data_IF_295730165675
#
_entry.id   IF_295730165675
#
_cell.length_a   1.000
_cell.length_b   1.000
_cell.length_c   1.000
_cell.angle_alpha   90.00
_cell.angle_beta   90.00
_cell.angle_gamma   90.00
#
_symmetry.space_group_name_H-M   'P 1'
#
loop_
_entity.id
_entity.type
_entity.pdbx_description
1 polymer ?
#
# COMPACT_ATOMS: atom_id res chain seq x y z
N UNK A 1 4.98 28.89 36.94
CA UNK A 1 3.77 28.95 35.83
C UNK A 1 3.98 29.19 34.66
N UNK A 2 4.60 29.87 33.84
CA UNK A 2 4.76 29.88 32.61
C UNK A 2 5.06 28.61 31.90
N UNK A 3 6.05 27.78 32.33
CA UNK A 3 6.59 26.64 31.57
C UNK A 3 5.47 25.60 31.27
N UNK A 4 4.39 25.55 32.04
CA UNK A 4 2.98 24.65 31.72
C UNK A 4 2.45 24.85 30.59
N UNK A 5 2.30 26.11 30.35
CA UNK A 5 1.24 26.44 29.40
C UNK A 5 2.13 26.44 27.92
N UNK A 6 3.49 26.69 27.40
CA UNK A 6 4.17 26.18 26.36
C UNK A 6 4.36 24.82 26.12
N UNK A 7 4.43 24.03 26.91
CA UNK A 7 4.07 22.32 26.46
C UNK A 7 2.64 21.97 26.40
N UNK A 8 1.75 22.70 26.85
CA UNK A 8 0.61 21.94 26.27
C UNK A 8 -0.06 23.19 24.84
N UNK A 9 0.50 24.52 24.84
CA UNK A 9 0.36 24.91 23.39
C UNK A 9 1.04 24.79 22.07
N UNK A 10 2.41 23.92 22.50
CA UNK A 10 3.20 23.25 21.24
C UNK A 10 2.52 21.69 21.14
N UNK A 11 1.94 20.94 21.98
CA UNK A 11 1.08 20.03 22.35
C UNK A 11 0.02 19.83 20.98
N UNK A 12 -0.75 20.92 20.94
CA UNK A 12 -2.17 21.43 20.46
C UNK A 12 -1.24 21.71 18.72
N UNK A 13 -0.27 22.40 18.76
CA UNK A 13 0.18 22.50 17.14
C UNK A 13 0.62 21.54 16.88
N UNK A 14 1.33 20.47 17.34
CA UNK A 14 1.31 19.29 17.29
C UNK A 14 0.73 18.38 16.19
N UNK A 15 -0.42 18.28 17.77
CA UNK A 15 -2.13 17.53 17.00
C UNK A 15 -2.28 18.31 15.34
N UNK A 16 -2.61 19.43 15.76
CA UNK A 16 -2.58 20.59 14.54
C UNK A 16 -2.47 20.19 13.06
N UNK A 17 -1.03 20.49 13.44
CA UNK A 17 0.03 20.04 12.26
C UNK A 17 -0.17 18.35 12.01
N UNK A 18 -0.79 17.26 12.00
CA UNK A 18 -1.00 16.41 12.45
C UNK A 18 -2.51 15.88 11.70
N UNK A 19 -3.45 16.53 12.03
CA UNK A 19 -4.86 16.53 11.73
C UNK A 19 -4.79 17.44 10.12
N UNK A 20 -4.34 18.61 10.46
CA UNK A 20 -4.20 19.29 8.99
C UNK A 20 -2.91 18.86 7.93
N UNK A 21 -2.08 18.25 8.26
CA UNK A 21 -1.31 17.22 7.29
C UNK A 21 -2.18 15.92 6.77
N UNK A 22 -2.83 15.11 7.99
CA UNK A 22 -3.92 14.42 7.34
C UNK A 22 -5.12 14.49 6.28
N UNK A 23 -5.94 15.72 6.89
CA UNK A 23 -6.64 16.43 6.24
C UNK A 23 -6.35 16.95 4.67
N UNK A 24 -5.11 17.47 4.86
CA UNK A 24 -4.40 18.00 3.59
C UNK A 24 -3.63 16.77 2.09
N UNK A 25 -3.55 16.02 3.25
CA UNK A 25 -3.03 14.81 2.50
C UNK A 25 -4.21 13.60 1.81
N UNK A 26 -5.42 13.75 2.76
CA UNK A 26 -7.16 13.31 2.25
C UNK A 26 -7.12 13.90 1.07
N UNK A 27 -7.37 15.18 1.03
CA UNK A 27 -7.66 16.52 -0.01
C UNK A 27 -6.98 16.10 -1.69
N UNK A 28 -5.75 16.09 -1.39
CA UNK A 28 -4.97 15.46 -2.40
C UNK A 28 -4.82 14.30 -2.95
N UNK A 29 -4.66 13.41 -1.99
CA UNK A 29 -4.71 12.24 -2.60
C UNK A 29 -6.22 11.30 -2.82
N UNK A 30 -7.36 11.80 -3.17
CA UNK A 30 -8.69 11.77 -3.41
C UNK A 30 -8.16 11.66 -5.08
N UNK A 31 -7.87 12.54 -5.98
CA UNK A 31 -7.38 12.42 -7.17
C UNK A 31 -6.37 11.27 -7.84
N UNK A 32 -5.74 10.83 -7.21
CA UNK A 32 -4.90 9.76 -7.20
C UNK A 32 -5.16 8.01 -7.27
N UNK A 33 -5.08 7.21 -8.72
CA UNK A 33 -5.79 6.08 -8.29
C UNK A 33 -4.86 5.08 -7.37
N UNK A 34 -4.80 5.64 -5.87
CA UNK A 34 -4.31 4.54 -4.62
C UNK A 34 -5.02 3.12 -4.85
N UNK A 35 -5.37 2.70 -5.96
CA UNK A 35 -5.73 1.12 -6.04
C UNK A 35 -4.73 0.72 -6.71
N UNK A 36 -3.92 0.67 -7.16
CA UNK A 36 -2.52 -0.33 -7.65
C UNK A 36 -1.46 -1.05 -6.59
N UNK A 37 -2.23 -0.39 -5.18
CA UNK A 37 -1.76 -1.57 -4.16
C UNK A 37 -2.86 -1.93 -3.21
N UNK A 38 -4.19 -1.19 -2.53
CA UNK A 38 -4.82 -1.14 -1.64
C UNK A 38 -6.31 -1.48 -1.54
N UNK A 39 -7.21 -1.86 -2.67
CA UNK A 39 -8.01 -2.52 -2.93
C UNK A 39 -8.70 -3.48 -3.89
N UNK A 40 -8.59 -4.66 -3.71
CA UNK A 40 -8.48 -5.81 -4.21
C UNK A 40 -9.34 -6.27 -5.25
N UNK A 41 -10.58 -5.54 -5.73
CA UNK A 41 -11.49 -5.21 -5.98
C UNK A 41 -11.79 -4.50 -7.40
N UNK A 42 -11.38 -3.43 -7.32
CA UNK A 42 -11.25 -2.29 -8.25
C UNK A 42 -9.47 -2.31 -9.30
N UNK A 43 -8.50 -2.56 -8.89
CA UNK A 43 -7.46 -2.97 -9.51
C UNK A 43 -7.69 -4.04 -10.59
N UNK A 44 -8.28 -4.95 -9.88
CA UNK A 44 -7.99 -6.33 -11.04
C UNK A 44 -8.95 -6.04 -12.23
N UNK A 45 -10.69 -5.44 -12.52
CA UNK A 45 -11.17 -4.82 -13.37
C UNK A 45 -10.53 -4.06 -13.92
N UNK A 46 -10.19 -2.69 -13.34
CA UNK A 46 -9.04 -1.79 -13.52
C UNK A 46 -8.16 -1.86 -15.01
N UNK A 47 -7.17 -3.12 -14.27
CA UNK A 47 -6.65 -4.04 -15.53
C UNK A 47 -6.63 -4.43 -16.24
N UNK A 48 -7.90 -5.42 -15.78
CA UNK A 48 -8.63 -6.28 -17.03
C UNK A 48 -9.39 -5.44 -18.33
N UNK A 49 -9.83 -4.19 -17.70
CA UNK A 49 -10.58 -2.68 -18.81
C UNK A 49 -9.41 -1.89 -19.41
N UNK A 50 -8.24 -1.88 -18.30
CA UNK A 50 -7.03 -1.11 -19.47
C UNK A 50 -6.47 -2.15 -20.58
N UNK A 51 -6.34 -3.55 -20.62
CA UNK A 51 -5.61 -4.47 -20.76
C UNK A 51 -6.31 -4.97 -21.80
N UNK A 52 -7.61 -4.80 -21.82
CA UNK A 52 -8.39 -5.69 -22.79
C UNK A 52 -8.24 -6.71 -22.82
N UNK A 53 -8.43 -7.65 -21.82
CA UNK A 53 -8.37 -9.19 -21.62
C UNK A 53 -9.37 -9.60 -21.78
N UNK A 54 -9.40 -10.71 -22.85
CA UNK A 54 -10.21 -11.56 -23.21
C UNK A 54 -10.97 -12.60 -22.57
N UNK A 55 -12.12 -13.10 -22.44
CA UNK A 55 -13.04 -14.18 -21.69
C UNK A 55 -11.60 -15.58 -21.97
N UNK A 56 -10.87 -15.95 -23.13
CA UNK A 56 -10.15 -17.09 -23.18
C UNK A 56 -8.48 -17.01 -22.18
N UNK A 57 -8.52 -15.65 -22.65
CA UNK A 57 -7.15 -14.93 -21.32
C UNK A 57 -7.55 -15.13 -19.81
N UNK A 58 -8.28 -14.64 -19.43
CA UNK A 58 -9.42 -14.84 -18.36
C UNK A 58 -9.13 -16.35 -17.56
N UNK A 59 -10.11 -16.86 -18.24
CA UNK A 59 -9.90 -18.62 -17.70
C UNK A 59 -8.70 -19.26 -17.65
N UNK A 60 -7.50 -18.60 -18.10
CA UNK A 60 -6.14 -18.99 -18.16
C UNK A 60 -5.45 -17.91 -16.91
N UNK A 61 -5.80 -16.52 -16.54
CA UNK A 61 -5.41 -15.79 -15.68
C UNK A 61 -6.31 -16.13 -14.08
N UNK A 62 -7.18 -16.84 -14.04
CA UNK A 62 -8.00 -17.13 -12.72
C UNK A 62 -7.07 -17.95 -11.72
N UNK A 63 -6.31 -19.11 -12.07
CA UNK A 63 -5.63 -19.45 -10.94
C UNK A 63 -4.35 -18.57 -10.46
N UNK A 64 -3.87 -17.47 -11.80
CA UNK A 64 -2.89 -16.37 -11.30
C UNK A 64 -3.20 -15.79 -10.17
N UNK A 65 -4.28 -15.14 -10.05
CA UNK A 65 -5.47 -14.45 -9.52
C UNK A 65 -5.86 -14.92 -8.38
N UNK A 66 -6.06 -16.30 -8.36
CA UNK A 66 -6.35 -17.02 -6.70
C UNK A 66 -4.99 -17.14 -5.57
N UNK A 67 -4.15 -17.31 -6.82
CA UNK A 67 -2.67 -17.06 -5.69
C UNK A 67 -2.51 -15.81 -5.43
N UNK A 68 -2.47 -15.15 -6.14
CA UNK A 68 -2.16 -13.73 -5.53
C UNK A 68 -3.07 -13.47 -4.61
N UNK A 69 -4.07 -13.43 -4.90
CA UNK A 69 -5.38 -12.79 -3.56
C UNK A 69 -5.06 -13.54 -2.49
N UNK A 70 -4.87 -14.69 -2.33
CA UNK A 70 -4.73 -15.39 -1.25
C UNK A 70 -3.04 -15.25 -0.21
N UNK A 71 -2.42 -14.58 -1.47
CA UNK A 71 -1.07 -14.34 -0.36
C UNK A 71 -1.18 -13.04 -0.37
N UNK A 72 -1.71 -12.06 -0.87
CA UNK A 72 -2.39 -10.72 -0.41
C UNK A 72 -2.90 -10.50 0.92
N UNK A 73 -4.03 -11.34 0.34
CA UNK A 73 -4.87 -11.47 2.26
C UNK A 73 -3.68 -11.83 3.18
N UNK A 74 -3.10 -12.88 2.91
CA UNK A 74 -1.96 -13.33 4.15
C UNK A 74 -1.15 -11.83 4.67
N UNK A 75 -0.79 -11.09 3.57
CA UNK A 75 0.03 -10.32 4.08
C UNK A 75 -0.19 -9.01 4.87
N UNK A 76 -2.03 -8.41 4.39
CA UNK A 76 -2.32 -8.12 5.14
C UNK A 76 -3.04 -7.96 6.34
N UNK A 77 -3.20 -9.31 6.33
CA UNK A 77 -3.57 -9.67 7.81
C UNK A 77 -2.02 -9.32 8.74
N UNK A 78 -1.21 -9.85 7.82
CA UNK A 78 0.16 -9.80 8.95
C UNK A 78 0.46 -8.26 9.25
N UNK A 79 0.25 -7.06 8.25
CA UNK A 79 0.12 -6.05 8.75
C UNK A 79 -0.68 -5.49 9.64
N UNK A 80 -1.66 -5.77 9.45
CA UNK A 80 -2.66 -5.26 10.16
C UNK A 80 -2.36 -5.94 12.21
N UNK A 81 -2.16 -7.17 12.16
CA UNK A 81 -1.45 -7.66 13.35
C UNK A 81 -0.53 -6.72 14.01
N UNK A 82 0.57 -6.79 13.06
CA UNK A 82 1.70 -6.16 13.27
C UNK A 82 1.22 -4.68 13.90
N UNK A 83 0.86 -3.86 13.40
CA UNK A 83 -0.34 -2.40 13.57
C UNK A 83 -0.39 -2.27 15.17
N UNK A 84 -1.16 -3.28 15.27
CA UNK A 84 -2.06 -4.14 16.85
C UNK A 84 -0.82 -4.03 17.79
N UNK A 85 0.12 -4.58 17.44
CA UNK A 85 1.58 -5.38 18.30
C UNK A 85 1.78 -3.71 18.45
N UNK A 86 2.30 -2.97 17.54
CA UNK A 86 2.92 -1.99 17.58
C UNK A 86 1.92 -0.71 18.19
N UNK A 87 0.85 -0.41 18.01
CA UNK A 87 0.05 0.03 19.13
C UNK A 87 0.08 -0.64 20.51
N UNK A 88 0.24 -1.69 21.11
CA UNK A 88 0.10 -2.23 22.50
C UNK A 88 1.10 -1.82 23.26
N UNK A 89 2.28 -1.95 21.99
CA UNK A 89 3.99 -1.60 22.66
C UNK A 89 3.94 -0.42 23.08
N UNK A 90 3.34 0.74 22.15
CA UNK A 90 3.43 2.05 22.44
C UNK A 90 2.36 2.18 23.49
N UNK A 91 1.44 2.14 23.98
CA UNK A 91 0.65 2.02 25.43
C UNK A 91 1.53 1.38 26.42
N UNK A 92 2.13 0.09 26.72
CA UNK A 92 2.83 -0.44 27.77
C UNK A 92 3.93 0.18 27.87
N UNK A 93 4.52 1.27 27.22
CA UNK A 93 5.98 1.96 26.45
C UNK A 93 6.13 2.89 25.84
N UNK A 94 5.75 4.25 26.18
CA UNK A 94 5.94 5.30 25.28
C UNK A 94 7.13 5.80 24.66
N UNK A 95 8.39 5.07 24.76
CA UNK A 95 9.42 5.06 24.14
C UNK A 95 9.75 4.27 23.16
N UNK A 96 10.84 4.36 21.95
CA UNK A 96 11.35 3.31 20.71
C UNK A 96 12.13 2.23 21.61
N UNK A 97 11.34 1.42 21.95
CA UNK A 97 11.75 -0.25 22.72
C UNK A 97 12.05 -1.13 21.77
N UNK A 98 12.70 -1.62 22.30
CA UNK A 98 12.92 -3.12 21.25
C UNK A 98 11.45 -3.41 20.74
N UNK A 99 10.22 -3.58 21.23
CA UNK A 99 9.07 -4.52 21.19
C UNK A 99 8.63 -3.04 20.21
N UNK A 100 8.62 -2.02 19.93
CA UNK A 100 8.14 -0.87 19.11
C UNK A 100 8.73 -1.24 17.72
N UNK A 101 10.62 -1.18 17.94
CA UNK A 101 11.33 -1.69 16.69
C UNK A 101 10.95 -2.91 15.89
N UNK A 102 10.39 -4.05 16.97
CA UNK A 102 10.04 -5.45 16.28
C UNK A 102 8.81 -5.49 15.10
N UNK A 103 7.90 -4.63 15.80
CA UNK A 103 6.74 -4.41 15.24
C UNK A 103 6.88 -3.25 13.94
N UNK A 104 7.86 -2.25 13.81
CA UNK A 104 7.94 -1.84 13.18
C UNK A 104 8.72 -2.49 11.98
N UNK A 105 9.51 -3.71 12.18
CA UNK A 105 10.56 -4.51 11.61
C UNK A 105 9.76 -5.37 10.68
N UNK A 106 8.43 -5.50 11.15
CA UNK A 106 7.32 -6.79 10.85
C UNK A 106 6.62 -6.16 9.98
N UNK A 107 5.90 -5.17 10.28
CA UNK A 107 5.22 -3.73 9.73
C UNK A 107 5.90 -3.83 7.75
N UNK A 108 7.47 -3.40 8.33
CA UNK A 108 8.31 -3.15 6.72
C UNK A 108 8.46 -4.20 5.98
N UNK A 109 9.32 -5.82 6.83
CA UNK A 109 8.81 -6.69 5.90
C UNK A 109 7.84 -7.47 5.37
N UNK A 110 6.20 -7.03 5.97
CA UNK A 110 5.14 -7.75 5.35
C UNK A 110 4.20 -7.14 4.02
N UNK A 111 4.99 -5.33 4.06
CA UNK A 111 4.82 -4.36 3.37
C UNK A 111 5.90 -5.27 1.93
N UNK A 112 6.92 -5.05 2.17
CA UNK A 112 8.19 -5.77 1.29
C UNK A 112 7.32 -7.06 0.12
N UNK A 113 7.24 -7.68 1.19
CA UNK A 113 6.71 -9.13 0.52
C UNK A 113 5.14 -8.73 -0.39
N UNK A 114 4.23 -7.77 -0.02
CA UNK A 114 3.28 -7.41 -0.69
C UNK A 114 3.77 -6.82 -2.08
N UNK A 115 4.46 -5.66 -1.99
CA UNK A 115 4.60 -5.42 -3.16
C UNK A 115 5.85 -6.52 -4.23
N UNK A 116 6.18 -7.31 -3.75
CA UNK A 116 7.01 -8.04 -4.28
C UNK A 116 5.97 -9.14 -5.08
N UNK A 117 4.66 -9.60 -4.11
CA UNK A 117 3.88 -10.57 -4.46
C UNK A 117 3.05 -9.89 -5.48
N UNK A 118 2.70 -8.57 -5.91
CA UNK A 118 2.17 -7.78 -6.54
C UNK A 118 2.87 -7.81 -7.96
N UNK A 119 3.78 -7.24 -7.97
CA UNK A 119 5.01 -7.49 -8.86
C UNK A 119 5.29 -8.47 -9.53
N UNK A 120 5.20 -9.71 -8.67
CA UNK A 120 5.19 -11.49 -9.67
C UNK A 120 3.93 -11.75 -9.90
N UNK A 121 2.85 -10.69 -9.07
CA UNK A 121 1.45 -12.03 -9.88
C UNK A 121 1.37 -10.74 -11.58
N UNK A 122 2.01 -9.43 -11.82
CA UNK A 122 1.94 -9.20 -13.08
C UNK A 122 3.02 -9.21 -13.86
N UNK A 123 3.97 -9.85 -13.67
CA UNK A 123 4.80 -10.97 -14.68
C UNK A 123 4.86 -12.26 -15.01
N UNK A 124 3.88 -12.98 -14.15
CA UNK A 124 3.35 -14.60 -14.19
C UNK A 124 1.90 -13.77 -14.96
N UNK A 125 1.30 -13.01 -15.15
CA UNK A 125 0.28 -12.50 -16.63
C UNK A 125 0.97 -11.94 -17.92
N UNK A 126 2.12 -11.88 -17.94
CA UNK A 126 2.83 -11.88 -19.42
C UNK A 126 2.69 -12.91 -19.97
N UNK A 127 3.05 -13.98 -20.19
CA UNK A 127 3.04 -15.66 -20.88
C UNK A 127 1.60 -15.23 -21.81
N UNK A 128 0.79 -14.81 -21.29
CA UNK A 128 -1.10 -14.98 -20.91
C UNK A 128 -1.08 -14.15 -22.17
N UNK A 129 -0.67 -12.79 -22.36
CA UNK A 129 -0.87 -11.76 -22.81
C UNK A 129 -0.10 -11.48 -24.27
N UNK A 130 -0.95 -10.75 -24.87
CA UNK A 130 -0.54 -10.72 -26.26
C UNK A 130 0.51 -9.49 -26.68
N UNK A 131 1.65 -9.54 -27.20
CA UNK A 131 2.80 -8.30 -27.66
C UNK A 131 2.17 -7.02 -26.84
N UNK A 132 1.45 -6.88 -27.33
CA UNK A 132 0.15 -5.04 -27.43
C UNK A 132 -0.04 -5.25 -25.84
N UNK A 133 -0.56 -6.52 -24.88
CA UNK A 133 -1.08 -6.06 -23.74
C UNK A 133 0.33 -6.24 -23.06
N UNK A 134 0.96 -6.27 -23.57
CA UNK A 134 2.58 -6.59 -22.64
C UNK A 134 3.15 -5.54 -22.40
N UNK A 135 3.09 -4.54 -23.58
CA UNK A 135 3.72 -3.57 -23.92
C UNK A 135 3.05 -2.27 -22.83
N UNK A 136 1.35 -2.33 -22.67
CA UNK A 136 0.57 -1.50 -22.13
C UNK A 136 0.29 -1.91 -20.51
N UNK A 137 0.94 -3.44 -20.09
CA UNK A 137 1.49 -3.51 -18.94
C UNK A 137 2.47 -3.02 -18.28
N UNK A 138 3.64 -2.70 -18.77
CA UNK A 138 4.60 -2.66 -19.00
C UNK A 138 4.58 -1.07 -18.67
N UNK A 139 3.94 -0.12 -19.47
CA UNK A 139 3.87 1.10 -19.73
C UNK A 139 3.08 1.69 -18.33
N UNK A 140 1.97 0.81 -17.99
CA UNK A 140 1.20 1.09 -16.80
C UNK A 140 2.08 0.74 -15.32
N UNK A 141 2.80 0.13 -15.14
CA UNK A 141 3.35 -0.88 -14.03
C UNK A 141 5.13 0.81 -13.78
N UNK A 142 5.20 1.03 -15.18
CA UNK A 142 6.69 2.41 -14.90
C UNK A 142 5.86 3.40 -14.88
N UNK A 143 4.98 4.11 -15.59
CA UNK A 143 4.06 4.78 -14.76
C UNK A 143 3.82 5.72 -13.64
N UNK A 144 2.96 3.96 -12.94
CA UNK A 144 2.73 4.09 -11.16
C UNK A 144 4.04 3.99 -10.66
N UNK A 145 5.33 3.51 -11.04
CA UNK A 145 6.36 3.77 -10.08
C UNK A 145 7.28 5.33 -10.33
N UNK A 146 7.26 5.61 -11.83
CA UNK A 146 7.45 7.21 -11.43
C UNK A 146 6.76 8.16 -11.17
N UNK A 147 5.66 8.49 -11.14
CA UNK A 147 4.77 9.16 -10.64
C UNK A 147 4.38 9.33 -9.11
N UNK A 148 4.38 7.97 -8.66
CA UNK A 148 5.30 7.15 -7.13
C UNK A 148 6.74 8.59 -6.87
N UNK A 149 7.34 8.60 -7.59
CA UNK A 149 9.14 8.97 -7.59
C UNK A 149 8.17 10.70 -7.39
N UNK A 150 7.65 10.97 -8.42
CA UNK A 150 7.31 12.45 -8.67
C UNK A 150 6.99 12.90 -7.36
N UNK A 151 6.09 12.47 -6.79
CA UNK A 151 5.06 13.03 -5.90
C UNK A 151 5.75 12.88 -4.12
N UNK A 152 6.60 12.78 -4.03
CA UNK A 152 7.66 12.60 -3.03
C UNK A 152 8.62 13.58 -2.85
N UNK A 153 8.53 14.65 -3.66
CA UNK A 153 9.02 15.78 -4.05
C UNK A 153 8.24 16.70 -4.36
#
# INVERSE_FOLDING_TARGET
>A
MKKRYINALSLIIIVLIVAFGAMYMSQHYMNMPHDFMGHSGDTHNYLHSKLGITKEQDIKLQEIEANYQKRKLRLEETIRLANMELADAIKKNPSFSSEVQQAVDKIHQAMGELQKASLEHLFQMQPILSPQQNEKLKNLMTDALYDNAKAQH
#
